data_IF_911129229043
#
_entry.id   IF_911129229043
#
_cell.length_a   1.000
_cell.length_b   1.000
_cell.length_c   1.000
_cell.angle_alpha   90.00
_cell.angle_beta   90.00
_cell.angle_gamma   90.00
#
_symmetry.space_group_name_H-M   'P 1'
#
loop_
_entity.id
_entity.type
_entity.pdbx_description
1 polymer ?
#
# COMPACT_ATOMS: atom_id res chain seq x y z
N UNK A 1 14.70 -1.27 -2.78
CA UNK A 1 13.06 -1.59 -2.97
C UNK A 1 12.09 -1.21 -4.05
N UNK A 2 11.02 -2.08 -3.93
CA UNK A 2 10.03 -1.55 -5.35
C UNK A 2 9.08 -0.66 -4.38
N UNK A 3 8.48 0.74 -4.19
CA UNK A 3 7.71 1.78 -3.96
C UNK A 3 6.14 0.90 -3.66
N UNK A 4 5.67 1.18 -2.61
CA UNK A 4 4.31 1.21 -2.48
C UNK A 4 3.56 1.95 -3.53
N UNK A 5 2.31 1.31 -3.52
CA UNK A 5 0.90 2.28 -4.26
C UNK A 5 0.14 1.26 -4.15
N UNK A 6 -1.03 2.09 -3.78
CA UNK A 6 -2.68 1.88 -3.50
C UNK A 6 -3.22 0.69 -4.41
N UNK A 7 -3.43 0.03 -3.83
CA UNK A 7 -4.75 -1.62 -4.49
C UNK A 7 -5.89 -1.00 -3.99
N UNK A 8 -7.07 -1.71 -4.91
CA UNK A 8 -8.02 -1.98 -4.55
C UNK A 8 -8.80 -3.12 -4.35
N UNK A 9 -9.10 -3.36 -2.94
CA UNK A 9 -9.84 -4.88 -2.76
C UNK A 9 -11.08 -4.59 -2.84
N UNK A 10 -12.00 -6.20 -3.33
CA UNK A 10 -13.50 -5.63 -3.24
C UNK A 10 -14.07 -7.26 -2.45
N UNK A 11 -14.47 -6.61 -1.59
CA UNK A 11 -14.65 -7.15 -0.26
C UNK A 11 -16.23 -7.52 -0.24
N UNK A 12 -16.65 -8.79 0.25
CA UNK A 12 -18.16 -8.96 0.35
C UNK A 12 -18.86 -9.06 -1.22
N UNK A 13 -17.93 -8.59 -2.41
CA UNK A 13 -18.97 -7.97 -3.98
C UNK A 13 -19.21 -6.86 -4.27
N UNK A 14 -19.19 -6.51 -3.74
CA UNK A 14 -19.37 -4.66 -3.74
C UNK A 14 -18.58 -3.36 -2.87
N UNK A 15 -17.80 -3.89 -1.20
CA UNK A 15 -17.46 -2.93 -0.93
C UNK A 15 -16.02 -2.75 -1.50
N UNK A 16 -15.32 -1.91 -2.21
CA UNK A 16 -14.28 -1.35 -1.86
C UNK A 16 -13.48 -0.63 -1.10
N UNK A 17 -12.67 -1.85 -0.91
CA UNK A 17 -11.54 -1.55 0.32
C UNK A 17 -10.31 -1.48 -0.62
N UNK A 18 -9.06 -0.41 0.41
CA UNK A 18 -8.07 -0.28 -0.40
C UNK A 18 -7.15 -0.20 0.53
N UNK A 19 -5.63 -0.58 0.37
CA UNK A 19 -4.08 -0.79 1.20
C UNK A 19 -3.27 -0.03 0.38
N UNK A 20 -2.01 -0.38 0.74
CA UNK A 20 -0.96 0.03 0.17
C UNK A 20 -0.42 -1.38 -0.14
N UNK A 21 0.24 -1.46 -1.36
CA UNK A 21 0.85 -3.10 -1.61
C UNK A 21 1.94 -2.50 -2.54
N UNK A 22 2.76 -3.83 -2.69
CA UNK A 22 4.13 -3.53 -3.74
C UNK A 22 4.02 -4.90 -4.20
N UNK A 23 5.32 -5.24 -5.17
CA UNK A 23 5.88 -6.35 -5.45
C UNK A 23 7.28 -6.44 -5.20
N UNK A 24 7.69 -7.36 -4.18
CA UNK A 24 8.97 -7.60 -3.79
C UNK A 24 9.07 -8.98 -4.55
N UNK A 25 10.55 -9.07 -5.62
CA UNK A 25 10.82 -10.27 -5.91
C UNK A 25 9.97 -11.12 -6.66
N UNK A 26 8.79 -10.53 -7.27
CA UNK A 26 8.10 -11.58 -7.80
C UNK A 26 6.57 -11.42 -7.39
N UNK A 27 6.70 -11.49 -5.91
CA UNK A 27 5.81 -11.65 -4.52
C UNK A 27 4.93 -10.74 -4.42
N UNK A 28 4.19 -10.83 -4.34
CA UNK A 28 2.74 -9.39 -3.86
C UNK A 28 2.52 -9.34 -2.36
N UNK A 29 3.32 -7.82 -2.04
CA UNK A 29 3.34 -7.66 -0.59
C UNK A 29 2.21 -6.51 -0.17
N UNK A 30 1.26 -6.75 0.53
CA UNK A 30 0.54 -5.73 1.51
C UNK A 30 0.76 -5.20 2.27
N UNK A 31 0.65 -3.81 2.68
CA UNK A 31 0.38 -3.49 3.74
C UNK A 31 -0.81 -4.09 5.14
N UNK A 32 -1.01 -4.50 6.45
CA UNK A 32 -1.68 -4.79 7.19
C UNK A 32 -2.83 -3.86 7.45
N UNK A 33 -2.67 -2.44 7.26
CA UNK A 33 -3.62 -1.33 7.12
C UNK A 33 -4.96 -1.23 6.24
N UNK A 34 -6.12 -1.72 6.12
CA UNK A 34 -7.14 -1.33 5.14
C UNK A 34 -8.10 0.17 5.48
N UNK A 35 -8.39 0.53 4.37
CA UNK A 35 -9.32 1.48 4.75
C UNK A 35 -10.14 1.77 3.77
N UNK A 36 -11.54 2.43 4.04
CA UNK A 36 -12.30 2.13 3.43
C UNK A 36 -12.29 3.56 2.68
N UNK A 37 -12.03 4.23 2.35
CA UNK A 37 -11.34 5.21 0.96
C UNK A 37 -10.09 5.26 0.72
N UNK A 38 -10.38 5.42 -0.77
CA UNK A 38 -9.04 5.93 -1.10
C UNK A 38 -7.67 6.56 -0.81
N UNK A 39 -8.07 7.59 0.08
CA UNK A 39 -7.59 8.77 0.32
C UNK A 39 -6.35 8.90 1.91
N UNK A 40 -7.28 7.78 2.36
CA UNK A 40 -6.53 7.11 3.84
C UNK A 40 -5.28 6.19 3.42
N UNK A 41 -5.64 5.20 2.14
CA UNK A 41 -4.23 4.40 1.11
C UNK A 41 -3.89 5.36 0.88
N UNK A 42 -3.94 6.55 0.06
CA UNK A 42 -2.78 7.34 -0.49
C UNK A 42 -1.88 8.36 0.76
N UNK A 43 -2.51 8.64 1.77
CA UNK A 43 -1.96 8.94 2.93
C UNK A 43 -0.69 8.14 3.60
N UNK A 44 -1.39 6.73 3.59
CA UNK A 44 -0.31 5.55 4.15
C UNK A 44 0.49 5.17 3.30
N UNK A 45 0.37 4.99 1.72
CA UNK A 45 0.99 4.82 0.52
C UNK A 45 2.26 5.93 1.09
N UNK A 46 2.32 6.90 1.24
CA UNK A 46 3.39 8.28 1.13
C UNK A 46 3.84 8.00 2.32
N UNK A 47 3.70 7.74 3.22
CA UNK A 47 4.14 7.85 4.95
C UNK A 47 5.33 5.97 4.39
N UNK A 48 4.74 4.73 3.82
CA UNK A 48 5.32 3.68 3.56
C UNK A 48 6.74 4.01 2.53
N UNK A 49 6.39 4.89 1.78
CA UNK A 49 7.68 5.67 0.55
C UNK A 49 8.67 6.27 1.14
N UNK A 50 8.26 7.40 1.92
CA UNK A 50 9.26 7.88 2.83
C UNK A 50 9.85 7.57 3.80
N UNK A 51 9.55 6.57 4.67
CA UNK A 51 10.36 5.33 5.43
C UNK A 51 11.19 4.50 4.45
N UNK A 52 10.61 4.09 3.14
CA UNK A 52 11.64 3.33 2.80
C UNK A 52 12.66 4.14 1.50
N UNK A 53 12.60 5.48 1.47
CA UNK A 53 13.67 6.47 1.09
C UNK A 53 14.70 6.70 2.14
N UNK A 54 13.97 6.75 3.56
CA UNK A 54 15.15 6.87 4.42
C UNK A 54 16.18 5.51 4.82
N UNK A 55 15.72 4.34 4.50
CA UNK A 55 15.96 2.88 4.60
C UNK A 55 17.16 2.59 3.35
N UNK A 56 16.68 3.48 2.12
CA UNK A 56 18.00 3.39 0.90
C UNK A 56 18.80 4.17 1.08
N UNK A 57 18.52 5.38 1.61
CA UNK A 57 19.59 6.22 2.28
C UNK A 57 21.08 6.49 3.10
N UNK A 58 20.64 4.99 3.79
CA UNK A 58 21.68 4.51 4.90
C UNK A 58 22.22 3.44 4.53
#
# INVERSE_FOLDING_TARGET
MTQWKVCREIVGGILPMWRACRTVDGIAELDVLIYGTQSEAIARMHELNAALNEEVEK
#
